data_IF_114844994813
#
_entry.id   IF_114844994813
#
_cell.length_a   1.000
_cell.length_b   1.000
_cell.length_c   1.000
_cell.angle_alpha   90.00
_cell.angle_beta   90.00
_cell.angle_gamma   90.00
#
_symmetry.space_group_name_H-M   'P 1'
#
loop_
_entity.id
_entity.type
_entity.pdbx_description
1 polymer ?
#
# COMPACT_ATOMS: atom_id res chain seq x y z
N UNK A 1 18.11 -13.56 -11.12
CA UNK A 1 18.64 -12.43 -10.71
C UNK A 1 17.07 -11.89 -10.76
N UNK A 2 16.52 -11.86 -8.96
CA UNK A 2 15.09 -11.48 -8.59
C UNK A 2 15.29 -9.98 -8.38
N UNK A 3 14.58 -9.10 -9.78
CA UNK A 3 14.28 -7.48 -9.71
C UNK A 3 13.81 -7.42 -8.64
N UNK A 4 14.11 -6.14 -7.52
CA UNK A 4 14.13 -6.02 -6.27
C UNK A 4 12.28 -5.76 -6.18
N UNK A 5 11.24 -6.39 -7.32
CA UNK A 5 9.91 -5.83 -7.12
C UNK A 5 9.58 -7.55 -6.83
N UNK A 6 10.00 -8.33 -7.62
CA UNK A 6 9.32 -9.71 -8.26
C UNK A 6 9.22 -10.64 -7.17
N UNK A 7 10.26 -10.68 -5.66
CA UNK A 7 10.21 -11.06 -4.80
C UNK A 7 11.15 -12.81 -4.74
N UNK A 8 11.21 -13.71 -3.98
CA UNK A 8 11.85 -14.74 -3.98
C UNK A 8 10.79 -16.43 -3.39
N UNK A 9 11.18 -17.32 -3.66
CA UNK A 9 10.54 -18.04 -3.38
C UNK A 9 11.80 -19.43 -2.64
N UNK A 10 11.60 -19.91 -1.57
CA UNK A 10 12.99 -20.34 -0.89
C UNK A 10 11.82 -21.68 0.13
N UNK A 11 11.82 -23.21 -0.45
CA UNK A 11 11.14 -23.78 0.01
C UNK A 11 9.62 -23.37 0.17
N UNK A 12 9.17 -23.42 1.25
CA UNK A 12 7.88 -23.41 1.89
C UNK A 12 7.76 -21.76 2.11
N UNK A 13 8.82 -20.71 2.03
CA UNK A 13 8.88 -19.59 2.09
C UNK A 13 8.29 -18.41 0.72
N UNK A 14 7.24 -17.82 0.20
CA UNK A 14 7.26 -17.54 -0.60
C UNK A 14 7.05 -15.57 -0.86
N UNK A 15 7.35 -15.51 -1.11
CA UNK A 15 7.97 -13.63 -1.22
C UNK A 15 7.81 -13.42 -2.85
N UNK A 16 7.55 -14.39 -3.57
CA UNK A 16 7.13 -13.85 -5.26
C UNK A 16 5.48 -13.43 -5.35
N UNK A 17 5.20 -12.32 -5.59
CA UNK A 17 4.02 -11.59 -6.07
C UNK A 17 3.23 -12.13 -7.42
N UNK A 18 3.26 -13.59 -7.38
CA UNK A 18 1.97 -14.28 -8.71
C UNK A 18 0.64 -14.33 -8.44
N UNK A 19 0.29 -14.34 -9.69
CA UNK A 19 -1.56 -14.01 -10.05
C UNK A 19 -1.64 -15.38 -9.25
N UNK A 20 -1.43 -16.45 -9.81
CA UNK A 20 -1.80 -17.89 -8.99
C UNK A 20 -0.09 -18.45 -7.90
N UNK A 21 -0.94 -18.52 -7.06
CA UNK A 21 0.42 -18.57 -6.22
C UNK A 21 -0.07 -20.27 -5.46
N UNK A 22 1.35 -20.94 -5.84
CA UNK A 22 1.23 -22.21 -5.46
C UNK A 22 0.52 -22.87 -4.16
N UNK A 23 0.08 -21.97 -3.19
CA UNK A 23 -0.66 -21.85 -1.96
C UNK A 23 -1.48 -22.00 -2.43
N UNK A 24 -2.28 -21.79 -3.40
CA UNK A 24 -3.70 -21.71 -3.46
C UNK A 24 -4.75 -20.17 -3.58
N UNK A 25 -3.77 -19.76 -3.16
CA UNK A 25 -4.22 -18.36 -2.85
C UNK A 25 -4.31 -17.13 -4.01
N UNK A 26 -5.18 -16.61 -4.42
CA UNK A 26 -5.63 -15.88 -6.05
C UNK A 26 -5.37 -14.19 -5.23
N UNK A 27 -4.33 -13.36 -5.80
CA UNK A 27 -4.08 -12.09 -6.02
C UNK A 27 -5.54 -11.41 -6.22
N UNK A 28 -6.69 -12.11 -6.90
CA UNK A 28 -7.65 -10.92 -7.59
C UNK A 28 -8.67 -11.31 -6.15
N UNK A 29 -8.57 -12.14 -5.26
CA UNK A 29 -10.11 -12.74 -4.38
C UNK A 29 -9.52 -11.46 -3.45
N UNK A 30 -8.72 -10.81 -3.22
CA UNK A 30 -8.51 -9.42 -2.41
C UNK A 30 -9.05 -8.43 -2.98
N UNK A 31 -9.15 -8.55 -4.25
CA UNK A 31 -9.91 -7.52 -4.97
C UNK A 31 -11.54 -7.75 -5.04
N UNK A 32 -12.09 -8.91 -4.76
CA UNK A 32 -13.57 -9.08 -4.69
C UNK A 32 -14.66 -8.45 -4.09
N UNK A 33 -15.33 -7.93 -4.59
CA UNK A 33 -16.21 -7.29 -3.84
C UNK A 33 -16.33 -5.16 -4.30
N UNK A 34 -14.96 -5.28 -4.54
CA UNK A 34 -14.22 -3.66 -4.64
C UNK A 34 -14.85 -3.71 -6.03
N UNK A 35 -15.59 -3.80 -7.07
CA UNK A 35 -15.90 -3.39 -8.48
C UNK A 35 -16.95 -2.23 -8.35
N UNK A 36 -17.58 -1.62 -7.12
CA UNK A 36 -17.79 -0.73 -6.98
C UNK A 36 -17.26 0.62 -6.47
N UNK A 37 -16.00 0.36 -6.26
CA UNK A 37 -15.11 1.14 -6.44
C UNK A 37 -14.65 1.68 -7.76
N UNK A 38 -14.76 1.25 -9.03
CA UNK A 38 -14.87 1.96 -10.15
C UNK A 38 -13.27 1.96 -10.42
N UNK A 39 -13.07 2.78 -12.11
CA UNK A 39 -11.84 3.03 -12.37
C UNK A 39 -11.30 4.25 -12.40
N UNK A 40 -10.18 4.58 -12.80
CA UNK A 40 -9.60 5.77 -13.54
C UNK A 40 -9.27 5.56 -14.60
N UNK A 41 -9.11 6.50 -15.66
CA UNK A 41 -8.64 7.02 -16.54
C UNK A 41 -6.62 7.80 -16.15
N UNK A 42 -5.99 7.04 -16.68
CA UNK A 42 -4.25 7.99 -16.41
C UNK A 42 -3.45 7.96 -18.05
N UNK A 43 -2.92 8.98 -18.49
CA UNK A 43 -2.27 8.72 -19.45
C UNK A 43 -0.88 7.72 -19.21
N UNK A 44 -0.24 7.26 -20.59
CA UNK A 44 0.84 7.07 -20.39
C UNK A 44 1.58 7.47 -21.18
N UNK A 45 3.34 7.12 -20.98
CA UNK A 45 3.81 7.69 -21.99
C UNK A 45 3.95 7.93 -23.25
N UNK A 46 3.30 6.77 -24.00
CA UNK A 46 3.25 6.57 -25.41
C UNK A 46 1.85 6.35 -25.96
N UNK A 47 1.10 6.45 -25.04
CA UNK A 47 -0.24 5.48 -25.14
C UNK A 47 -1.29 6.93 -24.66
N UNK A 48 -2.54 7.09 -25.08
CA UNK A 48 -3.99 7.93 -24.99
C UNK A 48 -4.79 7.13 -23.88
N UNK A 49 -4.36 7.71 -22.66
CA UNK A 49 -5.37 7.05 -21.49
C UNK A 49 -5.31 5.73 -21.66
N UNK A 50 -5.18 5.26 -20.32
CA UNK A 50 -5.46 3.65 -19.51
C UNK A 50 -6.13 3.49 -18.40
N UNK A 51 -7.63 2.72 -18.37
CA UNK A 51 -7.96 2.75 -17.38
C UNK A 51 -7.22 1.91 -16.08
N UNK A 52 -7.55 1.87 -14.93
CA UNK A 52 -6.65 1.73 -13.81
C UNK A 52 -7.41 1.39 -12.89
N UNK A 53 -7.51 0.15 -12.68
CA UNK A 53 -8.62 -0.72 -11.55
C UNK A 53 -7.70 0.01 -10.25
N UNK A 54 -8.56 -0.18 -8.71
CA UNK A 54 -7.87 -0.42 -7.14
C UNK A 54 -6.72 -1.87 -7.32
N UNK A 55 -6.06 -1.75 -6.46
CA UNK A 55 -4.84 -2.84 -6.17
C UNK A 55 -4.65 -3.24 -5.02
N UNK A 56 -4.41 -4.52 -5.15
CA UNK A 56 -4.44 -5.54 -3.49
C UNK A 56 -2.68 -4.98 -3.15
N UNK A 57 -2.87 -4.32 -1.81
CA UNK A 57 -1.83 -4.07 -1.16
C UNK A 57 -1.00 -5.10 -0.35
N UNK A 58 0.32 -5.72 0.01
CA UNK A 58 0.96 -6.33 0.30
C UNK A 58 1.06 -5.69 1.80
N UNK A 59 0.37 -5.88 3.11
CA UNK A 59 0.69 -5.85 4.79
C UNK A 59 2.14 -5.38 4.49
N UNK A 60 2.60 -6.69 4.39
CA UNK A 60 4.36 -6.94 4.72
C UNK A 60 5.01 -6.82 3.19
N UNK A 61 5.61 -5.88 2.99
CA UNK A 61 5.34 -5.50 1.37
C UNK A 61 6.88 -6.38 0.49
N UNK A 62 6.83 -7.11 -0.55
CA UNK A 62 7.38 -8.01 -1.26
C UNK A 62 9.08 -7.31 -0.88
N UNK A 63 9.14 -6.05 -1.73
CA UNK A 63 10.35 -5.90 -1.51
C UNK A 63 11.54 -5.91 0.28
N UNK A 64 10.29 -5.48 1.28
CA UNK A 64 10.64 -5.73 2.26
C UNK A 64 10.97 -7.19 2.99
N UNK A 65 10.19 -8.09 2.62
CA UNK A 65 10.32 -9.07 2.79
C UNK A 65 11.50 -9.89 2.11
N UNK A 66 11.86 -9.48 0.87
CA UNK A 66 12.69 -10.02 -0.01
C UNK A 66 14.43 -9.75 0.91
N UNK A 67 14.80 -8.27 0.78
CA UNK A 67 15.27 -7.79 1.57
C UNK A 67 15.81 -7.98 2.79
N UNK A 68 14.93 -7.62 3.31
CA UNK A 68 15.56 -8.44 5.12
C UNK A 68 15.77 -10.04 5.45
N UNK A 69 14.81 -10.41 4.81
CA UNK A 69 14.25 -12.02 5.49
C UNK A 69 15.22 -13.14 3.99
N UNK A 70 14.17 -12.93 3.18
CA UNK A 70 14.41 -13.97 1.73
C UNK A 70 16.38 -14.09 1.47
N UNK A 71 16.64 -12.86 1.26
CA UNK A 71 18.14 -12.24 0.71
C UNK A 71 18.92 -12.60 1.86
N UNK A 72 18.40 -12.15 3.21
CA UNK A 72 19.35 -12.78 4.14
C UNK A 72 20.31 -13.82 4.58
N UNK A 73 22.00 -14.18 3.68
CA UNK A 73 22.28 -14.85 3.93
C UNK A 73 22.80 -15.78 5.49
N UNK A 74 22.97 -14.69 6.26
CA UNK A 74 23.31 -14.84 7.79
C UNK A 74 22.11 -15.55 8.21
N UNK A 75 20.66 -15.48 7.83
CA UNK A 75 19.59 -16.91 8.39
C UNK A 75 19.96 -17.81 7.62
N UNK A 76 19.93 -19.04 8.45
CA UNK A 76 20.03 -20.46 8.16
C UNK A 76 19.20 -20.89 6.70
N UNK A 77 19.65 -21.23 5.54
CA UNK A 77 18.76 -20.88 4.50
C UNK A 77 17.91 -22.48 4.65
N UNK A 78 17.75 -23.61 5.81
CA UNK A 78 16.95 -24.09 6.07
C UNK A 78 15.96 -24.03 7.43
N UNK A 79 16.37 -23.02 8.06
CA UNK A 79 14.91 -21.88 8.49
C UNK A 79 14.41 -21.42 7.56
N UNK A 80 14.60 -20.90 6.58
CA UNK A 80 14.03 -20.31 6.03
C UNK A 80 12.96 -21.36 4.99
N UNK A 81 13.48 -22.40 4.46
CA UNK A 81 12.70 -23.13 3.57
C UNK A 81 11.96 -23.66 4.02
N UNK A 82 12.01 -23.98 5.54
CA UNK A 82 11.59 -24.97 6.38
C UNK A 82 9.81 -24.00 6.60
N UNK A 83 9.97 -22.43 7.27
CA UNK A 83 9.05 -21.81 6.89
C UNK A 83 7.77 -21.67 6.49
N UNK A 84 6.49 -22.26 6.87
CA UNK A 84 5.37 -22.18 6.11
C UNK A 84 4.60 -20.86 6.29
N UNK A 85 5.11 -19.78 5.04
CA UNK A 85 4.99 -18.06 5.10
C UNK A 85 4.37 -17.60 3.55
N UNK A 86 3.69 -17.13 3.48
CA UNK A 86 3.28 -16.76 1.60
C UNK A 86 3.16 -15.57 2.05
N UNK A 87 3.58 -14.74 0.79
CA UNK A 87 3.13 -12.90 0.97
C UNK A 87 1.59 -13.24 -0.05
N UNK A 88 1.41 -13.44 -0.86
CA UNK A 88 -0.14 -13.83 -1.14
C UNK A 88 -1.16 -14.48 -0.34
N UNK A 89 -1.16 -14.68 0.93
CA UNK A 89 -1.80 -15.10 1.78
C UNK A 89 -2.66 -14.32 2.05
N UNK A 90 -4.20 -14.03 2.01
CA UNK A 90 -5.19 -13.20 2.24
C UNK A 90 -5.40 -12.16 3.46
N UNK A 91 -4.43 -13.39 4.86
CA UNK A 91 -4.26 -12.46 5.80
C UNK A 91 -2.96 -11.20 5.85
N UNK A 92 -2.10 -11.60 4.75
CA UNK A 92 -1.36 -11.06 4.61
C UNK A 92 -1.50 -9.61 3.34
N UNK A 93 -2.95 -9.35 2.46
CA UNK A 93 -2.96 -8.41 1.75
C UNK A 93 -3.88 -8.01 2.25
N UNK A 94 -4.66 -7.00 1.61
CA UNK A 94 -5.62 -5.61 1.86
C UNK A 94 -5.74 -5.11 0.60
N UNK A 95 -7.22 -5.14 -0.12
CA UNK A 95 -6.94 -3.85 -0.91
C UNK A 95 -7.21 -2.47 -0.63
N UNK A 96 -6.52 -1.91 -1.35
CA UNK A 96 -6.59 -0.06 -0.69
C UNK A 96 -7.29 0.61 -2.40
N UNK A 97 -7.69 1.57 -2.38
CA UNK A 97 -7.99 2.26 -3.52
C UNK A 97 -6.77 3.00 -3.81
N UNK A 98 -6.67 3.41 -5.26
CA UNK A 98 -5.72 4.69 -5.79
C UNK A 98 -6.02 6.09 -5.58
N UNK A 99 -4.79 7.12 -5.19
CA UNK A 99 -5.03 7.91 -4.73
C UNK A 99 -5.59 9.22 -5.80
N UNK A 100 -5.95 8.53 -7.16
CA UNK A 100 -6.61 9.15 -8.05
C UNK A 100 -8.09 9.09 -8.00
N UNK A 101 -8.58 7.97 -7.45
CA UNK A 101 -9.99 7.41 -7.75
C UNK A 101 -10.40 9.00 -6.36
N UNK A 102 -10.04 9.51 -5.68
CA UNK A 102 -10.71 9.82 -5.01
C UNK A 102 -10.47 11.71 -5.81
N UNK A 103 -9.81 11.76 -6.42
CA UNK A 103 -9.82 13.15 -7.97
C UNK A 103 -10.92 13.13 -8.88
N UNK A 104 -11.40 12.05 -9.16
CA UNK A 104 -12.20 11.62 -9.97
C UNK A 104 -13.63 11.30 -8.91
N UNK A 105 -13.55 11.05 -7.70
CA UNK A 105 -15.12 11.23 -7.48
C UNK A 105 -15.20 12.26 -7.16
N UNK A 106 -14.94 12.76 -6.15
CA UNK A 106 -14.62 14.26 -5.71
C UNK A 106 -14.82 15.80 -6.57
N UNK A 107 -14.22 15.61 -7.41
CA UNK A 107 -13.23 16.83 -8.18
C UNK A 107 -13.82 16.68 -9.78
N UNK A 108 -13.78 15.37 -10.55
CA UNK A 108 -14.03 15.31 -11.63
C UNK A 108 -15.27 14.94 -11.81
N UNK A 109 -16.09 14.20 -11.65
CA UNK A 109 -17.73 13.86 -11.34
C UNK A 109 -18.32 14.63 -10.09
N UNK A 110 -17.67 15.54 -9.72
CA UNK A 110 -18.63 16.30 -8.44
C UNK A 110 -19.60 15.64 -7.40
N UNK A 111 -19.19 14.65 -7.02
CA UNK A 111 -19.96 14.18 -6.23
C UNK A 111 -19.56 14.67 -4.64
N UNK A 112 -20.55 14.89 -4.25
CA UNK A 112 -20.65 15.34 -2.66
C UNK A 112 -20.81 14.21 -1.78
N UNK A 113 -21.23 12.88 -1.98
CA UNK A 113 -21.22 11.93 -1.15
C UNK A 113 -20.18 11.28 -0.79
N UNK A 114 -20.04 10.38 0.71
CA UNK A 114 -18.61 9.41 0.17
C UNK A 114 -18.59 8.56 -0.70
N UNK A 115 -17.20 8.28 -1.17
CA UNK A 115 -17.38 6.83 -2.16
C UNK A 115 -17.10 5.37 -1.45
N UNK A 116 -17.55 4.19 -1.76
CA UNK A 116 -17.26 3.40 -1.16
C UNK A 116 -16.15 2.79 -0.84
N UNK A 117 -14.95 3.14 -0.83
CA UNK A 117 -13.68 2.37 -0.41
C UNK A 117 -13.42 4.33 0.90
N UNK A 118 -14.53 5.25 1.32
CA UNK A 118 -14.36 6.04 2.37
C UNK A 118 -13.33 5.24 3.88
N UNK A 119 -12.51 6.66 4.20
CA UNK A 119 -11.96 5.72 5.32
C UNK A 119 -10.75 5.28 5.27
N UNK A 120 -10.47 4.56 4.35
CA UNK A 120 -9.08 4.11 3.72
C UNK A 120 -7.84 4.87 3.53
N UNK A 121 -6.48 4.27 3.68
CA UNK A 121 -5.64 5.35 2.84
C UNK A 121 -5.75 4.48 1.53
N UNK A 122 -4.73 5.43 1.09
CA UNK A 122 -4.80 5.11 -0.67
C UNK A 122 -3.43 4.13 -0.66
N UNK A 123 -3.58 3.36 -1.47
CA UNK A 123 -1.94 2.35 -1.78
C UNK A 123 -0.71 3.05 -2.68
N UNK A 124 -0.87 4.01 -2.96
CA UNK A 124 -0.31 4.72 -4.00
C UNK A 124 0.24 6.55 -3.23
N UNK A 125 -0.63 6.49 -1.57
CA UNK A 125 -0.07 7.71 -1.05
C UNK A 125 0.97 7.53 0.56
N UNK A 126 2.01 7.86 0.33
CA UNK A 126 2.78 7.12 1.19
C UNK A 126 3.56 6.21 1.31
N UNK A 127 3.53 5.55 0.90
CA UNK A 127 3.63 4.18 0.03
C UNK A 127 5.29 4.16 0.53
N UNK A 128 5.91 4.86 -0.11
CA UNK A 128 7.75 4.27 0.34
C UNK A 128 7.88 4.33 1.74
N UNK A 129 7.65 5.44 2.22
CA UNK A 129 7.52 5.87 4.08
C UNK A 129 6.88 4.21 4.75
N UNK A 130 5.52 4.09 4.45
CA UNK A 130 5.40 2.58 4.94
C UNK A 130 6.46 1.43 4.92
N UNK A 131 6.37 1.32 3.80
CA UNK A 131 7.58 0.22 2.78
C UNK A 131 8.68 0.45 3.61
N UNK A 132 9.07 1.73 4.48
CA UNK A 132 10.26 1.77 4.68
C UNK A 132 10.41 1.60 6.75
N UNK A 133 9.01 1.48 6.98
CA UNK A 133 8.56 1.50 8.65
C UNK A 133 8.59 -0.26 8.76
N UNK A 134 7.55 -0.56 7.74
CA UNK A 134 7.57 -2.18 7.77
C UNK A 134 9.37 -3.09 7.78
N UNK A 135 9.82 -2.37 7.24
CA UNK A 135 11.52 -2.88 6.58
C UNK A 135 12.46 -2.76 7.72
N UNK A 136 12.02 -1.42 8.72
CA UNK A 136 12.74 -1.77 10.10
C UNK A 136 12.48 -2.87 10.80
N UNK A 137 11.32 -2.91 10.40
CA UNK A 137 10.61 -3.78 11.42
C UNK A 137 11.29 -5.34 11.61
N UNK A 138 11.37 -5.91 9.53
CA UNK A 138 11.59 -7.45 9.33
C UNK A 138 13.12 -7.20 9.33
N UNK A 139 13.62 -5.81 9.43
CA UNK A 139 15.27 -5.74 9.48
C UNK A 139 15.60 -6.74 10.85
N UNK A 140 14.73 -5.96 11.97
CA UNK A 140 14.78 -6.63 13.44
C UNK A 140 14.44 -8.15 13.40
N UNK A 141 13.50 -8.36 12.75
CA UNK A 141 13.38 -10.32 12.99
C UNK A 141 14.22 -10.88 12.42
N UNK A 142 14.74 -10.30 11.02
CA UNK A 142 15.94 -10.98 10.26
C UNK A 142 17.45 -11.14 11.51
N UNK A 143 17.88 -9.89 11.99
CA UNK A 143 18.75 -9.92 12.94
C UNK A 143 18.17 -10.92 14.09
N UNK A 144 17.10 -11.34 14.90
CA UNK A 144 16.73 -11.94 15.69
C UNK A 144 16.49 -13.66 15.62
N UNK A 145 16.01 -13.65 14.38
CA UNK A 145 16.80 -15.22 13.75
C UNK A 145 17.78 -15.16 13.46
N UNK A 146 18.77 -14.57 13.40
CA UNK A 146 19.79 -15.09 12.32
C UNK A 146 20.75 -15.41 14.42
N UNK A 147 20.41 -14.63 15.18
CA UNK A 147 21.02 -14.69 16.61
C UNK A 147 20.60 -16.42 17.22
N UNK A 148 19.18 -16.65 17.06
CA UNK A 148 18.61 -18.03 17.47
C UNK A 148 19.01 -18.86 16.51
N UNK A 149 19.30 -18.71 15.32
CA UNK A 149 20.00 -19.81 14.67
C UNK A 149 21.43 -20.09 14.97
N UNK A 150 22.34 -19.26 15.62
CA UNK A 150 23.63 -19.57 16.20
C UNK A 150 23.58 -19.93 17.62
N UNK A 151 22.13 -19.90 18.20
CA UNK A 151 21.53 -20.85 19.73
C UNK A 151 20.81 -21.89 19.43
N UNK A 152 21.02 -22.23 17.91
CA UNK A 152 19.90 -23.73 18.26
C UNK A 152 18.66 -23.77 18.26
N UNK A 153 17.82 -23.12 17.86
CA UNK A 153 16.60 -22.71 18.51
C UNK A 153 15.29 -23.62 18.06
N UNK A 154 14.00 -23.18 17.99
CA UNK A 154 13.10 -23.21 17.20
C UNK A 154 13.21 -22.53 16.21
N UNK A 155 13.94 -21.79 15.30
CA UNK A 155 13.92 -20.55 14.61
C UNK A 155 12.78 -20.86 13.38
N UNK A 156 12.27 -21.84 13.02
CA UNK A 156 11.40 -21.89 12.06
C UNK A 156 10.05 -21.71 12.39
N UNK A 157 10.09 -22.03 13.97
CA UNK A 157 8.43 -21.53 14.44
C UNK A 157 8.62 -19.79 15.00
N UNK A 158 9.56 -19.65 15.12
CA UNK A 158 9.92 -18.09 16.06
C UNK A 158 9.59 -16.99 14.34
N UNK A 159 10.58 -17.28 13.82
CA UNK A 159 10.24 -16.41 12.49
C UNK A 159 8.93 -16.20 12.18
N UNK A 160 8.25 -17.33 11.82
CA UNK A 160 6.67 -17.75 11.20
C UNK A 160 6.19 -16.06 12.58
N UNK A 161 6.03 -17.15 13.82
CA UNK A 161 5.53 -16.34 14.67
C UNK A 161 5.56 -14.36 14.75
N UNK A 162 6.44 -14.60 14.42
CA UNK A 162 7.25 -12.72 14.41
C UNK A 162 6.81 -12.18 13.27
N UNK A 163 7.03 -13.09 12.02
CA UNK A 163 6.33 -12.56 10.74
C UNK A 163 4.85 -12.16 11.06
N UNK A 164 4.02 -12.93 11.26
CA UNK A 164 2.76 -13.38 11.64
C UNK A 164 1.96 -11.68 12.70
N UNK A 165 3.09 -11.79 13.77
CA UNK A 165 3.06 -10.99 14.61
C UNK A 165 2.85 -9.17 13.98
N UNK A 166 4.06 -8.92 13.29
CA UNK A 166 4.25 -7.71 12.64
C UNK A 166 2.86 -7.43 10.94
N UNK A 167 2.61 -8.78 10.92
CA UNK A 167 1.47 -8.07 10.07
C UNK A 167 0.14 -7.93 10.71
N UNK A 168 -0.15 -8.66 11.81
CA UNK A 168 -0.94 -8.36 12.44
C UNK A 168 -0.89 -7.46 13.22
N UNK A 169 -0.04 -6.83 13.34
CA UNK A 169 -0.12 -5.07 13.96
C UNK A 169 -0.16 -3.91 12.60
N UNK A 170 0.29 -4.05 11.16
CA UNK A 170 -0.13 -3.63 10.25
C UNK A 170 -1.50 -3.27 9.70
N UNK A 171 -1.86 -4.37 9.85
CA UNK A 171 -3.06 -4.49 8.87
C UNK A 171 -4.06 -3.83 9.48
N UNK A 172 -4.45 -3.88 10.93
CA UNK A 172 -5.36 -2.82 11.50
C UNK A 172 -4.68 -1.47 11.56
N UNK A 173 -3.79 -0.96 11.55
CA UNK A 173 -2.49 -0.21 11.68
C UNK A 173 -2.84 0.77 10.54
N UNK A 174 -3.03 0.17 9.44
CA UNK A 174 -3.25 0.62 7.59
C UNK A 174 -4.82 1.02 7.77
N UNK A 175 -5.89 0.35 8.27
CA UNK A 175 -7.52 0.38 8.13
C UNK A 175 -7.53 1.89 9.02
N UNK A 176 -6.77 1.87 10.30
CA UNK A 176 -6.72 2.90 10.98
C UNK A 176 -6.39 4.35 10.78
N UNK A 177 -5.33 4.47 10.07
CA UNK A 177 -4.82 5.36 8.98
C UNK A 177 -5.87 6.05 8.20
N UNK A 178 -6.77 5.53 7.44
CA UNK A 178 -7.85 6.33 7.19
C UNK A 178 -9.15 6.91 7.62
N UNK A 179 -9.03 6.61 9.01
CA UNK A 179 -9.74 7.47 9.94
C UNK A 179 -9.12 8.54 10.25
N UNK A 180 -7.49 8.96 9.82
CA UNK A 180 -7.08 10.26 11.05
C UNK A 180 -8.10 11.61 10.33
N UNK A 181 -8.04 12.35 11.65
CA UNK A 181 -8.73 13.25 11.45
C UNK A 181 -10.46 13.06 11.20
N UNK A 182 -10.81 14.08 10.69
CA UNK A 182 -12.29 13.39 9.90
C UNK A 182 -12.61 12.47 8.82
N UNK A 183 -11.26 11.71 8.68
CA UNK A 183 -11.62 10.48 7.84
C UNK A 183 -11.32 11.16 6.45
N UNK A 184 -11.33 10.21 5.25
CA UNK A 184 -10.86 10.58 4.10
C UNK A 184 -11.81 11.41 3.12
N UNK A 185 -13.18 10.93 3.43
CA UNK A 185 -14.46 11.76 3.40
C UNK A 185 -14.81 13.19 3.91
N UNK A 186 -14.53 13.36 5.17
CA UNK A 186 -14.15 14.47 5.53
C UNK A 186 -13.44 15.51 5.53
N UNK A 187 -12.21 15.02 4.94
CA UNK A 187 -11.18 15.90 5.07
C UNK A 187 -11.20 16.07 3.86
N UNK A 188 -11.43 15.46 2.72
CA UNK A 188 -11.69 15.98 1.69
C UNK A 188 -12.69 17.36 1.50
N UNK A 189 -13.35 16.72 2.26
CA UNK A 189 -14.93 17.84 2.08
C UNK A 189 -14.66 18.73 2.84
N UNK A 190 -13.86 19.21 3.67
CA UNK A 190 -13.24 20.48 4.43
C UNK A 190 -12.45 21.22 3.78
N UNK A 191 -11.14 20.54 2.82
CA UNK A 191 -10.57 20.73 2.10
C UNK A 191 -10.48 21.76 0.81
N UNK A 192 -12.26 21.11 0.13
CA UNK A 192 -12.67 21.90 -0.88
C UNK A 192 -13.67 23.06 -0.68
N UNK A 193 -13.99 23.23 0.39
CA UNK A 193 -14.87 24.13 1.43
C UNK A 193 -13.92 25.46 1.99
N UNK A 194 -12.79 25.17 2.27
CA UNK A 194 -12.23 25.51 3.03
C UNK A 194 -11.90 27.54 1.96
N UNK A 195 -11.75 28.36 1.75
CA UNK A 195 -11.69 29.53 1.36
C UNK A 195 -10.59 29.79 0.64
N UNK A 196 -10.48 29.89 -0.60
CA UNK A 196 -9.28 29.50 -1.61
C UNK A 196 -8.02 30.12 -1.50
N UNK A 197 -8.14 31.27 -0.32
CA UNK A 197 -7.38 32.13 0.07
C UNK A 197 -6.22 31.81 0.84
N UNK A 198 -6.27 30.46 2.02
CA UNK A 198 -5.54 29.96 2.72
C UNK A 198 -4.81 28.67 2.47
N UNK A 199 -3.59 28.64 3.35
CA UNK A 199 -2.77 27.30 3.07
C UNK A 199 -3.08 25.96 3.98
N UNK A 200 -4.38 26.00 4.55
CA UNK A 200 -4.14 24.98 5.42
C UNK A 200 -6.02 24.29 5.68
N UNK A 201 -5.97 23.30 5.39
CA UNK A 201 -6.46 22.62 6.15
C UNK A 201 -4.79 21.74 6.32
N UNK A 202 -4.28 21.94 7.63
CA UNK A 202 -3.02 21.49 7.75
C UNK A 202 -2.93 19.68 7.52
N UNK A 203 -3.90 19.14 7.65
CA UNK A 203 -4.22 17.98 7.94
C UNK A 203 -5.31 16.84 6.70
N UNK A 204 -5.45 17.64 5.51
CA UNK A 204 -6.54 16.69 4.77
C UNK A 204 -5.63 15.94 4.55
N UNK A 205 -4.46 15.92 4.33
CA UNK A 205 -3.92 14.60 3.30
C UNK A 205 -3.21 13.42 4.37
N UNK A 206 -3.95 13.60 5.75
CA UNK A 206 -3.35 12.70 6.97
C UNK A 206 -4.01 11.07 6.91
N UNK A 207 -5.47 11.18 5.88
CA UNK A 207 -5.82 10.09 6.53
C UNK A 207 -5.90 9.11 5.08
N UNK A 208 -5.23 9.95 3.84
CA UNK A 208 -5.16 9.45 2.59
C UNK A 208 -3.70 8.38 2.92
N UNK A 209 -3.03 9.08 4.06
CA UNK A 209 -1.70 8.36 3.41
C UNK A 209 -1.11 6.83 4.51
N UNK A 210 -0.74 6.29 3.61
CA UNK A 210 -0.30 5.16 4.30
C UNK A 210 0.96 5.49 5.20
N UNK A 211 1.82 6.28 5.25
CA UNK A 211 3.01 6.44 6.38
C UNK A 211 2.57 6.68 7.87
N UNK A 212 2.89 6.30 8.72
CA UNK A 212 2.48 6.31 10.20
C UNK A 212 3.14 8.30 10.76
N UNK A 213 3.81 8.41 9.77
CA UNK A 213 4.10 10.35 10.21
C UNK A 213 3.79 10.59 8.85
N UNK A 214 2.97 11.11 8.02
CA UNK A 214 2.62 11.54 6.63
C UNK A 214 3.16 13.25 6.79
N UNK A 215 3.91 13.37 5.89
CA UNK A 215 4.77 14.66 5.13
C UNK A 215 2.99 15.44 4.80
N UNK A 216 3.45 17.17 5.42
CA UNK A 216 2.29 18.06 4.89
C UNK A 216 2.62 18.13 2.93
N UNK A 217 0.81 18.14 2.96
CA UNK A 217 0.72 18.68 1.14
C UNK A 217 -0.42 19.16 1.18
N UNK A 218 -0.55 20.25 0.14
CA UNK A 218 -1.13 21.26 -0.24
C UNK A 218 -2.34 20.74 -1.06
N UNK A 219 -3.43 21.24 -0.16
CA UNK A 219 -4.47 20.65 -1.27
C UNK A 219 -4.15 20.88 -3.07
N UNK A 220 -5.21 20.35 -3.84
CA UNK A 220 -4.36 20.51 -4.76
C UNK A 220 -5.18 21.93 -5.85
N UNK A 221 -4.52 22.95 -6.34
CA UNK A 221 -5.46 24.21 -7.00
C UNK A 221 -5.27 24.19 -8.39
N UNK A 222 -6.07 25.25 -9.35
CA UNK A 222 -5.14 25.28 -11.28
C UNK A 222 -4.39 26.06 -10.95
N UNK A 223 -3.93 27.05 -10.08
CA UNK A 223 -2.83 27.94 -9.60
C UNK A 223 -1.68 27.29 -10.00
N UNK A 224 -1.27 25.94 -9.22
CA UNK A 224 0.01 25.46 -9.01
C UNK A 224 0.12 24.58 -10.07
N UNK A 225 0.95 24.10 -10.79
CA UNK A 225 2.03 23.11 -12.13
C UNK A 225 2.12 22.39 -11.39
N UNK A 226 2.50 21.74 -10.20
CA UNK A 226 3.32 20.86 -9.88
C UNK A 226 2.49 20.12 -8.86
N UNK A 227 3.32 19.12 -8.44
CA UNK A 227 3.06 17.77 -7.94
C UNK A 227 1.36 17.34 -7.87
N UNK A 228 0.33 17.64 -7.00
CA UNK A 228 -0.91 16.88 -6.54
C UNK A 228 -1.98 17.55 -7.75
N UNK A 229 -1.80 18.91 -7.88
CA UNK A 229 -1.96 19.88 -9.01
C UNK A 229 -2.13 19.11 -10.56
N UNK A 230 -0.66 19.33 -10.70
CA UNK A 230 -0.41 18.75 -12.06
C UNK A 230 -1.26 17.15 -12.23
N UNK A 231 -1.25 16.66 -11.13
CA UNK A 231 -1.76 14.91 -11.28
C UNK A 231 -3.08 14.96 -11.55
N UNK A 232 -3.97 16.41 -10.82
CA UNK A 232 -5.77 16.28 -11.03
C UNK A 232 -5.84 16.44 -12.57
N UNK A 233 -5.09 17.77 -12.78
CA UNK A 233 -4.95 18.11 -14.69
C UNK A 233 -4.81 16.87 -15.32
N UNK A 234 -3.77 16.28 -15.24
CA UNK A 234 -3.07 15.20 -16.20
C UNK A 234 -5.01 14.20 -16.07
N UNK A 235 -5.31 14.03 -15.24
CA UNK A 235 -6.83 13.37 -15.10
C UNK A 235 -7.38 14.16 -15.60
N UNK A 236 -8.01 14.93 -15.40
CA UNK A 236 -9.15 15.55 -15.67
C UNK A 236 -8.46 15.89 -17.40
N UNK A 237 -7.57 15.71 -18.05
CA UNK A 237 -7.43 15.88 -19.28
C UNK A 237 -7.92 14.25 -19.65
N UNK A 238 -7.29 13.40 -19.80
CA UNK A 238 -7.28 11.90 -19.45
C UNK A 238 -9.02 11.47 -20.07
N UNK A 239 -9.88 12.20 -18.43
CA UNK A 239 -11.37 11.93 -18.18
C UNK A 239 -11.89 12.77 -19.75
N UNK A 240 -11.76 13.59 -20.06
CA UNK A 240 -12.17 14.41 -21.42
C UNK A 240 -12.66 13.53 -22.72
N UNK A 241 -11.35 12.86 -22.78
CA UNK A 241 -10.96 11.71 -24.12
C UNK A 241 -11.65 10.67 -23.87
N UNK A 242 -12.38 10.31 -22.67
CA UNK A 242 -13.53 9.40 -22.26
C UNK A 242 -15.04 10.06 -23.14
#
# INVERSE_FOLDING_TARGET
>A
MAGHTEGAKKGLFCSLRTEECPCGNKYRDIMSGTESWGKYPQKHRTLLMVERSPEAHHVLPVASVTGNITANDKIGEEVIKNTEWCVNDLKNMIALPLFEMTFVHYLIKSKASPPDFVDLPMHNYGHAAFQKEVGTKLKQIGVDTQQNTKAHEDVTAELLAAMNTVRDQFKPTLAARGTRGKGTHGEFVNAMNADSGDASTEEWYLPFSMAATPSRRPFPSSARKGGLSKKLADLREAWSLM
#
